data_IF_600100751081
#
_entry.id   IF_600100751081
#
_cell.length_a   1.000
_cell.length_b   1.000
_cell.length_c   1.000
_cell.angle_alpha   90.00
_cell.angle_beta   90.00
_cell.angle_gamma   90.00
#
_symmetry.space_group_name_H-M   'P 1'
#
loop_
_entity.id
_entity.type
_entity.pdbx_description
1 polymer ?
#
# COMPACT_ATOMS: atom_id res chain seq x y z
N UNK A 1 8.21 8.62 -10.01
CA UNK A 1 7.52 9.01 -9.21
C UNK A 1 6.75 10.41 -8.78
N UNK A 2 5.54 10.69 -8.65
CA UNK A 2 5.00 12.07 -8.63
C UNK A 2 5.59 13.01 -6.95
N UNK A 3 5.51 14.31 -7.72
CA UNK A 3 5.89 15.18 -6.24
C UNK A 3 4.99 14.75 -5.09
N UNK A 4 2.98 14.20 -5.93
CA UNK A 4 2.87 14.40 -4.60
C UNK A 4 2.91 13.25 -3.64
N UNK A 5 3.36 12.11 -4.27
CA UNK A 5 4.05 10.78 -3.77
C UNK A 5 4.56 11.00 -2.92
N UNK A 6 5.25 11.94 -3.06
CA UNK A 6 6.89 12.43 -2.06
C UNK A 6 6.45 13.10 -1.07
N UNK A 7 5.51 14.00 -0.89
CA UNK A 7 4.62 14.60 0.05
C UNK A 7 4.05 14.05 1.07
N UNK A 8 3.26 12.98 0.10
CA UNK A 8 2.34 11.89 0.97
C UNK A 8 3.52 10.99 1.88
N UNK A 9 4.57 10.60 1.87
CA UNK A 9 5.50 10.01 2.25
C UNK A 9 5.88 10.50 3.20
N UNK A 10 6.16 11.78 3.42
CA UNK A 10 6.70 12.39 4.64
C UNK A 10 5.91 12.53 5.64
N UNK A 11 4.36 12.60 5.29
CA UNK A 11 3.54 12.14 6.71
C UNK A 11 3.15 10.65 7.51
N UNK A 12 3.73 10.06 6.92
CA UNK A 12 4.16 8.50 6.93
C UNK A 12 5.18 8.41 7.90
N UNK A 13 4.73 8.21 9.71
CA UNK A 13 5.83 8.05 10.26
C UNK A 13 6.66 6.75 10.85
N UNK A 14 5.82 5.44 10.40
CA UNK A 14 5.89 4.01 10.66
C UNK A 14 6.86 3.85 8.85
N UNK A 15 8.20 3.26 9.57
CA UNK A 15 8.79 2.56 8.64
C UNK A 15 8.28 1.91 7.73
N UNK A 16 7.59 0.56 8.18
CA UNK A 16 6.95 -0.22 7.22
C UNK A 16 6.24 0.28 6.64
N UNK A 17 5.04 0.93 7.30
CA UNK A 17 3.90 1.59 6.35
C UNK A 17 4.52 2.37 5.24
N UNK A 18 5.44 3.33 5.09
CA UNK A 18 6.34 3.90 4.10
C UNK A 18 6.93 2.94 3.28
N UNK A 19 7.87 1.83 3.82
CA UNK A 19 8.19 0.80 2.78
C UNK A 19 7.00 0.47 1.94
N UNK A 20 6.14 0.17 2.60
CA UNK A 20 4.36 -0.04 1.99
C UNK A 20 3.97 0.54 0.88
N UNK A 21 3.93 1.65 1.37
CA UNK A 21 3.39 2.86 0.08
C UNK A 21 4.50 2.86 -1.20
N UNK A 22 5.59 3.09 -0.29
CA UNK A 22 6.80 3.02 -1.40
C UNK A 22 6.68 1.78 -2.71
N UNK A 23 6.65 0.72 -1.91
CA UNK A 23 6.31 -0.58 -3.04
C UNK A 23 5.01 -0.59 -4.47
N UNK A 24 3.45 -0.39 -3.45
CA UNK A 24 2.59 0.28 -4.25
C UNK A 24 3.03 1.41 -5.01
N UNK A 25 3.63 2.42 -4.52
CA UNK A 25 4.00 3.06 -5.88
C UNK A 25 4.56 2.94 -6.92
N UNK A 26 5.51 2.06 -6.82
CA UNK A 26 6.62 1.20 -7.56
C UNK A 26 6.24 0.33 -8.54
N UNK A 27 4.86 -0.59 -8.65
CA UNK A 27 4.01 -1.86 -8.82
C UNK A 27 3.00 -2.04 -8.42
N UNK A 28 3.05 -3.17 -9.18
CA UNK A 28 1.38 -3.96 -8.41
C UNK A 28 2.08 -5.37 -7.49
N UNK A 29 1.32 -5.19 -6.52
CA UNK A 29 1.81 -6.44 -6.03
C UNK A 29 0.44 -7.60 -4.89
N UNK A 30 0.71 -8.65 -5.38
CA UNK A 30 -0.37 -9.51 -4.98
C UNK A 30 -0.70 -9.82 -3.08
N UNK A 31 -1.52 -10.17 -2.56
CA UNK A 31 -2.19 -10.31 -1.34
C UNK A 31 -0.66 -11.40 -0.83
N UNK A 32 0.02 -12.02 -1.42
CA UNK A 32 0.84 -12.73 -1.00
C UNK A 32 2.07 -12.44 -0.85
N UNK A 33 2.40 -11.73 -1.94
CA UNK A 33 3.83 -10.57 -1.93
C UNK A 33 3.53 -9.75 -0.55
N UNK A 34 2.51 -9.08 -0.48
CA UNK A 34 2.61 -8.31 0.75
C UNK A 34 2.84 -9.34 2.38
N UNK A 35 2.15 -9.69 2.07
CA UNK A 35 1.95 -10.79 3.94
C UNK A 35 3.79 -11.40 3.43
N UNK A 36 3.88 -11.53 2.89
CA UNK A 36 5.53 -12.43 2.59
C UNK A 36 6.59 -11.50 2.97
N UNK A 37 6.26 -10.31 3.29
CA UNK A 37 7.17 -9.00 3.14
C UNK A 37 7.18 -7.59 4.43
N UNK A 38 5.91 -8.00 4.31
CA UNK A 38 5.17 -6.77 5.62
C UNK A 38 4.13 -8.18 6.69
N UNK A 39 4.01 -9.55 7.03
CA UNK A 39 3.35 -9.84 7.25
C UNK A 39 1.77 -9.36 7.23
N UNK A 40 0.97 -10.52 8.43
CA UNK A 40 -0.38 -10.45 8.22
C UNK A 40 -0.90 -8.46 8.66
N UNK A 41 -0.30 -7.95 8.86
CA UNK A 41 -0.62 -6.60 9.30
C UNK A 41 -0.25 -5.93 8.43
N UNK A 42 0.06 -6.20 7.31
CA UNK A 42 -0.27 -5.41 5.75
C UNK A 42 -1.46 -4.30 5.84
N UNK A 43 -2.51 -5.14 5.65
CA UNK A 43 -3.83 -4.91 5.75
C UNK A 43 -3.92 -3.60 6.79
N UNK A 44 -3.32 -3.84 7.85
CA UNK A 44 -3.47 -2.74 8.65
C UNK A 44 -3.22 -0.97 7.87
N UNK A 45 -1.68 -1.51 7.66
CA UNK A 45 -1.06 -0.22 7.36
C UNK A 45 -1.99 0.00 5.87
N UNK A 46 -2.12 -0.91 5.52
CA UNK A 46 -3.12 -0.42 3.87
C UNK A 46 -4.24 0.32 4.42
N UNK A 47 -4.69 0.55 5.46
CA UNK A 47 -6.16 0.83 5.90
C UNK A 47 -5.73 2.16 6.83
N UNK A 48 -4.60 2.43 7.36
CA UNK A 48 -3.89 3.55 7.76
C UNK A 48 -3.65 5.07 6.40
N UNK A 49 -2.95 3.99 5.82
CA UNK A 49 -2.49 4.64 4.11
C UNK A 49 -4.05 5.67 3.89
N UNK A 50 -5.11 4.40 3.66
CA UNK A 50 -6.06 4.77 3.23
C UNK A 50 -6.54 6.05 4.18
N UNK A 51 -6.75 6.08 5.35
CA UNK A 51 -7.27 6.86 6.43
C UNK A 51 -6.65 8.33 6.42
N UNK A 52 -5.24 8.41 6.00
CA UNK A 52 -4.52 9.37 6.00
C UNK A 52 -4.63 10.59 4.54
N UNK A 53 -4.92 9.95 3.35
CA UNK A 53 -4.59 10.19 2.02
C UNK A 53 -6.00 10.27 1.40
N UNK A 54 -7.11 9.36 1.84
CA UNK A 54 -8.17 9.20 1.06
C UNK A 54 -8.38 7.85 0.51
N UNK A 55 -9.29 7.59 0.87
CA UNK A 55 -9.45 5.52 0.60
C UNK A 55 -9.50 4.73 -0.89
N UNK A 56 -9.55 5.93 -1.75
CA UNK A 56 -9.05 5.88 -3.00
C UNK A 56 -7.36 5.74 -3.45
N UNK A 57 -6.82 6.02 -2.60
CA UNK A 57 -5.19 6.01 -3.17
C UNK A 57 -4.85 5.11 -3.42
N UNK A 58 -4.96 3.94 -2.81
CA UNK A 58 -4.60 2.63 -2.76
C UNK A 58 -6.03 1.83 -3.97
N UNK A 59 -5.80 1.22 -4.67
CA UNK A 59 -6.35 0.07 -5.70
C UNK A 59 -6.26 -0.82 -5.69
N UNK A 60 -7.13 -1.72 -5.62
CA UNK A 60 -7.58 -3.45 -5.31
C UNK A 60 -7.95 -3.91 -6.50
N UNK A 61 -7.15 -5.23 -7.14
CA UNK A 61 -8.29 -6.15 -7.61
C UNK A 61 -8.06 -7.42 -7.65
N UNK A 62 -9.47 -7.96 -7.52
CA UNK A 62 -9.91 -9.05 -7.08
C UNK A 62 -9.15 -10.20 -8.27
N UNK A 63 -8.15 -10.72 -7.89
CA UNK A 63 -7.94 -12.01 -8.53
C UNK A 63 -8.53 -13.57 -8.48
N UNK A 64 -9.45 -13.59 -7.15
CA UNK A 64 -10.37 -14.77 -7.23
C UNK A 64 -9.49 -15.23 -6.02
N UNK A 65 -10.16 -16.48 -4.99
CA UNK A 65 -10.03 -17.20 -4.09
C UNK A 65 -9.17 -16.43 -2.71
N UNK A 66 -9.77 -15.20 -2.58
CA UNK A 66 -9.37 -14.26 -1.66
C UNK A 66 -7.55 -13.67 -1.95
N UNK A 67 -7.22 -13.40 -3.08
CA UNK A 67 -6.30 -12.83 -4.08
C UNK A 67 -6.30 -11.37 -3.88
N UNK A 68 -5.84 -10.41 -3.63
CA UNK A 68 -5.77 -9.33 -4.47
C UNK A 68 -4.51 -8.85 -4.68
N UNK A 69 -4.52 -7.86 -5.87
CA UNK A 69 -3.83 -7.00 -6.48
C UNK A 69 -3.93 -5.63 -5.77
N UNK A 70 -2.75 -4.98 -5.59
CA UNK A 70 -2.94 -3.77 -5.10
C UNK A 70 -1.98 -2.82 -5.62
N UNK A 71 -1.65 -1.37 -5.98
CA UNK A 71 -1.02 -0.57 -6.43
C UNK A 71 -1.72 1.15 -5.88
N UNK A 72 -0.72 1.64 -6.12
CA UNK A 72 -1.23 3.02 -6.27
C UNK A 72 -1.15 4.08 -7.01
N UNK A 73 -1.94 4.92 -7.39
CA UNK A 73 -1.56 5.91 -8.55
C UNK A 73 -0.97 6.63 -8.65
#
# INVERSE_FOLDING_TARGET
MTTPHKKMLKRISCIKEKSLFISLCGSRHTTAFLIKHFGHRFSKYICDIREKFGYEIIEREHLGNRKYLYWIN
#
